data_IF_806351929618
#
_entry.id   IF_806351929618
#
_cell.length_a   1.000
_cell.length_b   1.000
_cell.length_c   1.000
_cell.angle_alpha   90.00
_cell.angle_beta   90.00
_cell.angle_gamma   90.00
#
_symmetry.space_group_name_H-M   'P 1'
#
loop_
_entity.id
_entity.type
_entity.pdbx_description
1 polymer ?
#
# COMPACT_ATOMS: atom_id res chain seq x y z
N UNK A 1 -25.43 -18.06 7.85
CA UNK A 1 -25.30 -16.73 7.44
C UNK A 1 -24.66 -16.30 8.70
N UNK A 2 -23.15 -16.26 8.89
CA UNK A 2 -22.37 -15.79 9.59
C UNK A 2 -22.72 -14.30 10.06
N UNK A 3 -23.22 -13.74 11.52
CA UNK A 3 -23.19 -12.64 11.68
C UNK A 3 -21.83 -12.10 11.87
N UNK A 4 -21.29 -10.83 10.49
CA UNK A 4 -20.46 -10.21 10.65
C UNK A 4 -19.82 -9.46 12.12
N UNK A 5 -18.64 -9.68 12.35
CA UNK A 5 -18.35 -9.11 13.67
C UNK A 5 -18.63 -7.38 13.71
N UNK A 6 -19.16 -6.25 14.70
CA UNK A 6 -19.46 -5.36 14.44
C UNK A 6 -17.98 -4.32 13.90
N UNK A 7 -18.18 -3.58 13.29
CA UNK A 7 -17.05 -2.91 12.50
C UNK A 7 -17.02 -1.93 13.63
N UNK A 8 -15.48 -1.41 13.77
CA UNK A 8 -15.15 -0.86 15.11
C UNK A 8 -15.74 0.48 14.78
N UNK A 9 -15.95 1.00 15.67
CA UNK A 9 -16.50 2.53 15.69
C UNK A 9 -15.61 3.67 15.42
N UNK A 10 -14.39 3.95 15.37
CA UNK A 10 -13.45 4.93 15.25
C UNK A 10 -13.25 4.81 13.40
N UNK A 11 -13.92 3.81 12.44
CA UNK A 11 -13.68 3.64 11.28
C UNK A 11 -14.53 5.13 10.89
N UNK A 12 -13.95 5.53 10.05
CA UNK A 12 -14.12 6.65 8.92
C UNK A 12 -15.61 6.12 7.51
N UNK A 13 -16.28 7.17 7.96
CA UNK A 13 -17.58 6.88 7.08
C UNK A 13 -17.47 6.36 5.85
N UNK A 14 -16.76 6.41 5.06
CA UNK A 14 -16.43 6.55 3.81
C UNK A 14 -16.08 4.47 3.56
N UNK A 15 -15.05 4.54 4.98
CA UNK A 15 -14.36 3.03 4.79
C UNK A 15 -15.53 1.92 5.24
N UNK A 16 -16.56 2.71 6.48
CA UNK A 16 -17.47 1.66 7.35
C UNK A 16 -18.44 1.37 5.83
N UNK A 17 -18.39 3.02 4.57
CA UNK A 17 -19.26 2.16 4.08
C UNK A 17 -19.24 1.10 2.74
N UNK A 18 -17.92 1.28 2.63
CA UNK A 18 -17.79 0.93 1.74
C UNK A 18 -17.47 -0.91 1.97
N UNK A 19 -16.95 -1.34 3.40
CA UNK A 19 -17.07 -2.51 4.00
C UNK A 19 -18.40 -3.33 4.15
N UNK A 20 -19.12 -2.59 4.41
CA UNK A 20 -20.68 -2.90 4.27
C UNK A 20 -20.79 -3.46 2.95
N UNK A 21 -20.69 -2.82 1.88
CA UNK A 21 -20.98 -2.74 0.53
C UNK A 21 -20.18 -4.14 0.12
N UNK A 22 -18.91 -4.20 0.44
CA UNK A 22 -18.30 -5.34 0.35
C UNK A 22 -19.12 -6.75 0.80
N UNK A 23 -19.30 -6.91 1.86
CA UNK A 23 -20.04 -7.82 3.38
C UNK A 23 -21.74 -8.34 2.00
N UNK A 24 -22.04 -7.27 1.72
CA UNK A 24 -23.18 -7.45 1.21
C UNK A 24 -23.30 -8.25 -0.15
N UNK A 25 -22.08 -7.69 -1.04
CA UNK A 25 -21.65 -7.78 -1.83
C UNK A 25 -21.05 -9.70 -1.76
N UNK A 26 -20.19 -9.84 -0.67
CA UNK A 26 -19.93 -11.08 -0.47
C UNK A 26 -21.30 -12.29 0.23
N UNK A 27 -22.09 -11.62 0.75
CA UNK A 27 -23.48 -12.23 0.96
C UNK A 27 -24.36 -12.69 -0.08
N UNK A 28 -24.22 -11.94 -1.35
CA UNK A 28 -25.42 -12.23 -2.70
C UNK A 28 -24.68 -13.33 -3.12
N UNK A 29 -23.04 -13.41 -2.93
CA UNK A 29 -22.90 -15.14 -3.59
C UNK A 29 -23.28 -15.91 -3.04
N UNK A 30 -23.68 -15.99 -1.72
CA UNK A 30 -23.99 -17.52 -1.15
C UNK A 30 -23.26 -18.46 -0.51
N UNK A 31 -21.54 -17.72 -1.10
CA UNK A 31 -20.34 -18.51 -0.36
C UNK A 31 -19.77 -18.34 0.93
N UNK A 32 -19.16 -19.77 1.34
CA UNK A 32 -18.45 -19.36 2.29
C UNK A 32 -17.17 -18.77 2.47
N UNK A 33 -16.67 -18.43 3.40
CA UNK A 33 -15.43 -17.56 3.07
C UNK A 33 -14.50 -18.94 2.85
N UNK A 34 -14.06 -20.25 2.95
CA UNK A 34 -13.59 -21.24 2.37
C UNK A 34 -13.59 -21.18 1.07
N UNK A 35 -14.96 -21.20 0.05
CA UNK A 35 -15.47 -21.11 -1.11
C UNK A 35 -14.81 -20.12 -1.60
N UNK A 36 -15.31 -18.84 -0.96
CA UNK A 36 -14.81 -17.62 -1.67
C UNK A 36 -12.94 -17.98 -1.70
N UNK A 37 -12.46 -18.18 -0.62
CA UNK A 37 -11.30 -17.91 -0.83
C UNK A 37 -10.10 -19.38 -1.95
N UNK A 38 -11.55 -20.52 -2.13
CA UNK A 38 -10.91 -21.19 -3.09
C UNK A 38 -11.17 -20.54 -4.56
N UNK A 39 -12.22 -19.75 -4.51
CA UNK A 39 -12.37 -19.23 -5.95
C UNK A 39 -11.77 -17.19 -6.11
N UNK A 40 -10.99 -17.30 -5.13
CA UNK A 40 -10.35 -16.06 -5.21
C UNK A 40 -9.15 -16.25 -4.84
N UNK A 41 -7.96 -15.61 -5.38
CA UNK A 41 -6.18 -15.73 -4.85
C UNK A 41 -6.21 -15.35 -3.50
N UNK A 42 -7.34 -15.52 -2.43
CA UNK A 42 -7.01 -14.88 -1.16
C UNK A 42 -7.93 -16.02 0.12
N UNK A 43 -6.58 -16.04 1.11
CA UNK A 43 -7.03 -17.25 1.79
C UNK A 43 -8.73 -16.99 2.97
N UNK A 44 -9.19 -17.78 3.35
CA UNK A 44 -10.12 -17.34 4.06
C UNK A 44 -9.84 -16.33 5.41
N UNK A 45 -8.72 -16.32 6.34
CA UNK A 45 -7.92 -15.49 6.84
C UNK A 45 -7.82 -14.02 6.24
N UNK A 46 -6.86 -14.21 4.91
CA UNK A 46 -7.30 -12.39 4.47
C UNK A 46 -8.93 -11.64 4.11
N UNK A 47 -9.54 -12.40 3.20
CA UNK A 47 -11.18 -12.35 3.51
C UNK A 47 -11.45 -12.27 4.98
N UNK A 48 -11.08 -12.67 6.04
CA UNK A 48 -11.81 -12.23 7.31
C UNK A 48 -11.20 -10.79 7.66
N UNK A 49 -9.75 -10.73 7.64
CA UNK A 49 -9.20 -9.10 8.21
C UNK A 49 -10.13 -8.35 7.00
N UNK A 50 -10.24 -8.99 5.79
CA UNK A 50 -10.95 -7.44 4.85
C UNK A 50 -12.30 -7.07 5.34
N UNK A 51 -13.12 -8.27 5.09
CA UNK A 51 -14.07 -7.71 5.94
C UNK A 51 -14.80 -7.70 7.06
N UNK A 52 -13.31 -7.62 7.93
CA UNK A 52 -13.79 -6.59 9.61
C UNK A 52 -13.34 -5.38 9.52
N UNK A 53 -12.97 -4.69 7.99
CA UNK A 53 -11.79 -3.80 7.98
C UNK A 53 -10.71 -3.76 9.25
N UNK A 54 -9.77 -4.95 9.37
CA UNK A 54 -8.87 -4.45 9.88
C UNK A 54 -7.81 -4.35 9.18
N UNK A 55 -8.05 -4.85 8.15
CA UNK A 55 -6.98 -4.52 6.78
C UNK A 55 -7.58 -3.88 5.09
N UNK A 56 -7.34 -2.93 4.21
CA UNK A 56 -7.85 -2.64 3.46
C UNK A 56 -7.54 -4.02 2.65
N UNK A 57 -8.91 -4.14 1.58
CA UNK A 57 -8.42 -5.13 0.57
C UNK A 57 -7.78 -4.90 -0.42
N UNK A 58 -7.36 -5.99 -0.94
CA UNK A 58 -6.28 -5.30 -2.54
C UNK A 58 -7.32 -4.84 -3.63
N UNK A 59 -7.04 -4.13 -3.80
CA UNK A 59 -7.68 -3.82 -5.37
C UNK A 59 -8.30 -4.92 -6.47
N UNK A 60 -6.95 -6.02 -6.50
CA UNK A 60 -7.28 -6.88 -7.17
C UNK A 60 -8.54 -8.43 -6.30
N UNK A 61 -8.49 -8.18 -5.10
CA UNK A 61 -9.64 -9.26 -3.83
C UNK A 61 -10.67 -8.56 -4.29
N UNK A 62 -11.20 -6.98 -4.65
CA UNK A 62 -12.47 -6.40 -4.33
C UNK A 62 -12.85 -6.78 -6.06
N UNK A 63 -12.16 -6.65 -6.86
CA UNK A 63 -12.51 -7.34 -8.61
C UNK A 63 -12.48 -8.64 -8.62
N UNK A 64 -11.78 -9.41 -8.30
CA UNK A 64 -12.14 -11.11 -8.17
C UNK A 64 -13.59 -11.39 -7.30
N UNK A 65 -13.90 -10.69 -5.83
CA UNK A 65 -15.34 -10.45 -5.23
C UNK A 65 -16.32 -10.36 -6.39
N UNK A 66 -15.91 -8.90 -7.48
CA UNK A 66 -17.01 -8.85 -8.21
C UNK A 66 -17.59 -9.77 -9.15
N UNK A 67 -15.97 -10.09 -9.95
CA UNK A 67 -16.51 -11.07 -10.59
C UNK A 67 -17.11 -12.58 -10.28
N UNK A 68 -16.74 -12.88 -8.69
CA UNK A 68 -17.42 -13.96 -8.42
C UNK A 68 -18.79 -13.72 -8.25
N UNK A 69 -19.27 -12.82 -7.64
CA UNK A 69 -20.70 -12.15 -7.54
C UNK A 69 -21.59 -11.87 -8.75
N UNK A 70 -20.88 -11.88 -10.22
CA UNK A 70 -21.30 -11.87 -11.43
C UNK A 70 -21.42 -10.19 -11.78
N UNK A 71 -21.28 -9.49 -11.14
CA UNK A 71 -21.11 -8.35 -11.23
C UNK A 71 -19.97 -7.70 -12.45
N UNK A 72 -20.33 -6.49 -13.52
CA UNK A 72 -19.66 -6.78 -14.36
C UNK A 72 -20.10 -5.38 -15.31
N UNK A 73 -18.34 -4.62 -16.41
CA UNK A 73 -19.16 -3.32 -16.25
C UNK A 73 -18.84 -1.99 -15.53
N UNK A 74 -19.61 -1.54 -15.55
CA UNK A 74 -20.21 -0.05 -14.85
C UNK A 74 -20.27 -0.29 -13.69
N UNK A 75 -20.87 -1.45 -12.91
CA UNK A 75 -20.88 -1.59 -11.37
C UNK A 75 -19.87 -2.06 -10.93
N UNK A 76 -18.87 -2.91 -11.50
CA UNK A 76 -17.56 -3.20 -11.20
C UNK A 76 -16.74 -2.34 -11.01
N UNK A 77 -16.62 -1.00 -11.80
CA UNK A 77 -16.05 0.07 -12.10
C UNK A 77 -16.45 1.15 -10.67
N UNK A 78 -17.85 1.26 -10.24
CA UNK A 78 -17.97 1.91 -8.96
C UNK A 78 -17.84 1.18 -7.90
N UNK A 79 -17.45 -0.22 -7.79
CA UNK A 79 -16.78 -0.72 -6.59
C UNK A 79 -15.35 -0.24 -6.68
N UNK A 80 -14.94 -0.08 -7.92
CA UNK A 80 -13.39 0.02 -7.97
C UNK A 80 -13.08 1.58 -7.41
N UNK A 81 -14.09 2.64 -7.88
CA UNK A 81 -13.91 4.08 -7.39
C UNK A 81 -14.50 3.87 -6.25
N UNK A 82 -15.43 3.20 -5.48
CA UNK A 82 -15.24 3.64 -4.26
C UNK A 82 -14.47 2.47 -3.14
N UNK A 83 -13.53 1.74 -3.55
CA UNK A 83 -12.58 1.69 -2.92
C UNK A 83 -11.42 2.22 -3.16
N UNK A 84 -10.85 2.90 -4.37
CA UNK A 84 -10.27 4.27 -4.02
C UNK A 84 -10.93 5.39 -3.16
N UNK A 85 -11.67 5.21 -2.98
CA UNK A 85 -12.01 6.79 -1.75
C UNK A 85 -11.95 6.37 -0.46
N UNK A 86 -12.61 4.81 -0.30
CA UNK A 86 -12.22 4.42 0.94
C UNK A 86 -10.34 3.64 1.51
N UNK A 87 -9.82 3.58 0.53
CA UNK A 87 -8.41 3.37 1.01
C UNK A 87 -7.72 4.71 0.92
N UNK A 88 -7.77 5.54 0.66
CA UNK A 88 -7.33 6.88 1.18
C UNK A 88 -6.97 7.25 2.31
N UNK A 89 -8.11 6.96 3.31
CA UNK A 89 -9.30 7.77 4.37
C UNK A 89 -9.00 6.33 5.30
N UNK A 90 -8.28 5.40 5.09
CA UNK A 90 -7.97 4.06 5.53
C UNK A 90 -7.30 4.40 7.43
N UNK A 91 -8.00 3.90 7.99
CA UNK A 91 -7.37 4.06 9.36
C UNK A 91 -5.92 3.61 9.13
N UNK A 92 -4.77 4.45 9.81
CA UNK A 92 -3.20 3.92 9.74
C UNK A 92 -3.08 3.82 11.20
N UNK A 93 -2.35 2.77 11.59
CA UNK A 93 -1.45 2.75 13.07
C UNK A 93 -0.72 3.48 12.75
N UNK A 94 -0.72 4.48 13.60
CA UNK A 94 0.70 5.26 14.01
C UNK A 94 1.50 4.67 14.20
N UNK A 95 2.95 4.95 13.39
CA UNK A 95 3.95 3.97 13.30
C UNK A 95 4.60 4.26 14.95
N UNK A 96 4.93 2.53 15.06
CA UNK A 96 5.33 3.26 16.78
C UNK A 96 6.62 4.35 16.79
N UNK A 97 6.39 5.39 17.49
CA UNK A 97 7.71 5.89 17.56
C UNK A 97 8.81 5.04 18.15
N UNK A 98 9.70 5.45 17.10
CA UNK A 98 11.02 5.00 17.17
C UNK A 98 11.37 5.52 17.82
N UNK A 99 11.63 5.36 18.98
CA UNK A 99 12.89 5.81 20.72
C UNK A 99 14.11 5.19 19.86
N UNK A 100 14.90 5.70 20.01
CA UNK A 100 16.03 5.33 19.85
C UNK A 100 16.51 4.37 21.03
N UNK A 101 16.59 3.20 20.30
CA UNK A 101 17.43 2.03 21.29
C UNK A 101 18.41 2.22 21.71
N UNK A 102 19.04 2.98 22.88
CA UNK A 102 20.16 3.85 23.13
C UNK A 102 21.01 2.97 23.83
N UNK A 103 22.43 2.38 23.00
CA UNK A 103 23.09 1.89 23.06
C UNK A 103 23.72 0.57 23.54
N UNK A 104 25.09 0.19 23.61
CA UNK A 104 25.30 -0.72 24.30
C UNK A 104 25.28 -1.27 25.50
N UNK A 105 24.10 -2.26 26.36
CA UNK A 105 24.18 -2.98 27.11
C UNK A 105 25.69 -2.74 27.74
N UNK A 106 26.45 -2.29 29.19
CA UNK A 106 27.94 -2.76 29.10
C UNK A 106 27.44 -4.12 30.24
N UNK A 107 27.79 -5.09 29.20
CA UNK A 107 28.16 -6.56 30.18
C UNK A 107 28.60 -6.17 31.60
N UNK A 108 27.89 -7.07 32.22
CA UNK A 108 28.56 -7.13 33.84
C UNK A 108 29.39 -7.74 33.84
N UNK A 109 30.02 -7.20 34.45
CA UNK A 109 31.79 -7.20 35.30
C UNK A 109 31.64 -7.71 36.36
N UNK A 110 31.44 -8.80 36.73
CA UNK A 110 32.15 -9.64 37.93
C UNK A 110 33.16 -10.57 37.59
N UNK A 111 33.95 -9.47 37.99
CA UNK A 111 35.15 -10.71 37.92
C UNK A 111 35.55 -11.56 39.07
N UNK A 112 36.37 -12.63 38.70
CA UNK A 112 37.68 -13.01 39.30
C UNK A 112 38.50 -14.78 38.83
N UNK A 113 39.41 -14.23 37.77
CA UNK A 113 40.50 -14.62 38.28
C UNK A 113 41.89 -14.24 37.82
N UNK A 114 42.69 -14.24 39.22
CA UNK A 114 44.40 -13.89 39.07
C UNK A 114 44.92 -15.20 38.16
N UNK A 115 46.16 -14.22 37.45
CA UNK A 115 47.38 -15.07 37.36
C UNK A 115 48.26 -15.19 36.17
N UNK A 116 48.57 -14.34 35.69
CA UNK A 116 50.36 -13.99 35.51
C UNK A 116 50.23 -14.38 34.06
N UNK A 117 51.06 -13.52 33.08
CA UNK A 117 52.38 -13.42 32.33
C UNK A 117 52.83 -14.67 31.35
N UNK A 118 52.48 -14.40 29.89
CA UNK A 118 53.80 -13.46 29.06
C UNK A 118 54.08 -14.48 28.21
N UNK A 119 54.00 -14.78 27.19
CA UNK A 119 54.83 -14.53 26.28
C UNK A 119 54.11 -14.35 24.56
N UNK A 120 54.70 -13.63 23.58
CA UNK A 120 54.72 -12.78 22.72
C UNK A 120 54.46 -13.88 21.64
N UNK A 121 53.74 -13.79 20.23
CA UNK A 121 53.89 -14.85 19.25
C UNK A 121 52.45 -14.53 18.01
N UNK A 122 52.09 -13.60 17.55
CA UNK A 122 52.03 -13.70 16.19
C UNK A 122 50.63 -14.19 15.66
N UNK A 123 50.03 -13.43 15.14
CA UNK A 123 48.97 -13.55 13.89
C UNK A 123 47.47 -14.00 13.98
N UNK A 124 46.51 -13.68 14.44
CA UNK A 124 45.83 -13.54 13.43
C UNK A 124 44.66 -12.52 13.42
N UNK A 125 44.99 -12.07 12.52
CA UNK A 125 43.88 -10.56 12.11
C UNK A 125 42.69 -11.79 11.41
N UNK A 126 41.87 -12.17 11.88
CA UNK A 126 40.72 -12.97 11.07
C UNK A 126 39.38 -12.00 11.46
N UNK A 127 39.13 -10.95 10.08
CA UNK A 127 37.85 -10.90 9.94
C UNK A 127 36.61 -10.40 10.92
N UNK A 128 37.14 -9.61 11.54
CA UNK A 128 35.97 -8.66 12.32
C UNK A 128 35.75 -6.84 11.73
N UNK A 129 36.08 -7.06 10.66
CA UNK A 129 36.00 -6.07 9.65
C UNK A 129 34.81 -5.83 8.72
N UNK A 130 33.66 -6.91 8.94
CA UNK A 130 32.42 -6.81 8.37
C UNK A 130 31.32 -5.85 8.83
N UNK A 131 31.72 -5.17 9.40
CA UNK A 131 30.95 -4.00 9.86
C UNK A 131 29.53 -4.27 9.06
N UNK A 132 28.71 -4.85 9.67
CA UNK A 132 27.03 -5.09 8.91
C UNK A 132 26.46 -4.24 8.38
N UNK A 133 26.69 -4.60 7.07
CA UNK A 133 25.69 -3.93 6.42
C UNK A 133 24.71 -4.61 6.70
N UNK A 134 24.17 -3.76 7.55
CA UNK A 134 22.68 -4.10 8.38
C UNK A 134 22.03 -3.43 6.99
N UNK A 135 21.12 -4.45 6.77
CA UNK A 135 19.79 -4.07 6.31
C UNK A 135 19.20 -3.02 6.99
N UNK A 136 19.44 -1.64 6.28
CA UNK A 136 18.00 -1.05 6.80
C UNK A 136 17.05 -1.50 6.96
N UNK A 137 16.70 -2.09 8.00
CA UNK A 137 15.17 -2.63 8.14
C UNK A 137 14.18 -2.03 7.36
N UNK A 138 14.04 -1.49 5.93
CA UNK A 138 13.41 -1.08 6.01
C UNK A 138 11.58 -1.25 6.37
N UNK A 139 11.79 -0.81 7.20
CA UNK A 139 10.42 -0.76 8.04
C UNK A 139 9.20 -1.83 6.87
N UNK A 140 8.30 -3.35 6.99
CA UNK A 140 7.29 -3.41 6.18
C UNK A 140 6.41 -2.95 6.15
N UNK A 141 5.86 -1.50 5.27
CA UNK A 141 5.19 -0.78 5.12
C UNK A 141 4.19 -1.87 4.78
N UNK A 142 2.91 -1.45 5.94
CA UNK A 142 1.69 -2.27 4.91
C UNK A 142 1.70 -1.81 3.06
N UNK A 143 1.37 -2.55 2.56
CA UNK A 143 0.94 -2.33 0.84
C UNK A 143 0.13 -1.32 0.53
N UNK A 144 -0.80 -1.10 1.54
CA UNK A 144 -1.54 0.24 1.27
C UNK A 144 -1.18 1.43 2.18
N UNK A 145 0.05 1.68 2.89
CA UNK A 145 0.23 2.96 3.28
C UNK A 145 1.55 2.80 2.06
N UNK A 146 2.51 2.17 1.40
CA UNK A 146 2.89 2.72 0.12
C UNK A 146 2.03 3.44 -0.95
N UNK A 147 0.72 3.58 -0.75
CA UNK A 147 0.27 4.22 -1.77
C UNK A 147 0.22 6.04 -1.58
N UNK A 148 0.22 6.31 -0.37
CA UNK A 148 0.27 7.89 -0.21
C UNK A 148 1.78 8.12 -0.58
N UNK A 149 2.93 7.52 -0.84
CA UNK A 149 3.89 7.56 -1.51
C UNK A 149 3.58 8.39 -3.22
N UNK A 150 2.93 9.51 -3.10
CA UNK A 150 2.87 10.13 -4.30
C UNK A 150 4.35 9.98 -5.11
N UNK A 151 4.47 9.69 -6.27
CA UNK A 151 5.47 9.72 -6.70
C UNK A 151 6.05 10.95 -6.97
N UNK A 152 7.03 11.73 -7.12
CA UNK A 152 7.63 12.94 -6.83
C UNK A 152 6.94 13.70 -8.11
N UNK A 153 6.47 14.87 -8.23
CA UNK A 153 5.44 15.45 -9.15
C UNK A 153 6.36 15.21 -10.60
N UNK A 154 6.04 14.35 -11.30
CA UNK A 154 7.06 14.34 -12.55
C UNK A 154 6.53 15.51 -13.61
N UNK A 155 6.27 15.99 -14.30
CA UNK A 155 6.36 17.17 -15.29
C UNK A 155 5.58 16.44 -16.38
N UNK A 156 3.81 16.25 -16.11
CA UNK A 156 3.02 15.91 -16.78
C UNK A 156 2.25 16.96 -17.32
N UNK A 157 2.36 18.00 -16.95
CA UNK A 157 2.05 19.45 -17.50
C UNK A 157 2.52 19.90 -18.71
N UNK A 158 3.45 19.51 -18.91
CA UNK A 158 3.93 20.31 -20.59
C UNK A 158 3.47 19.60 -21.72
N UNK A 159 3.30 18.60 -21.54
CA UNK A 159 2.37 17.82 -23.42
C UNK A 159 0.85 18.58 -23.44
N UNK A 160 0.18 18.75 -22.28
CA UNK A 160 -0.97 19.04 -22.78
C UNK A 160 -0.75 20.42 -23.36
N UNK A 161 -0.07 21.41 -22.20
CA UNK A 161 0.20 22.99 -23.01
C UNK A 161 0.87 23.09 -24.32
N UNK A 162 1.50 22.19 -24.59
CA UNK A 162 2.00 21.85 -25.99
C UNK A 162 0.91 21.84 -27.19
N UNK A 163 -0.21 20.70 -26.84
CA UNK A 163 -0.54 20.51 -27.49
C UNK A 163 -2.01 21.55 -28.06
N UNK A 164 -1.98 22.39 -26.83
CA UNK A 164 -3.05 23.58 -26.77
C UNK A 164 -2.39 24.49 -27.72
N UNK A 165 -0.81 24.92 -27.37
CA UNK A 165 0.20 25.90 -27.95
C UNK A 165 -0.17 25.47 -29.25
N UNK A 166 -0.06 24.11 -30.07
CA UNK A 166 0.04 23.78 -31.56
C UNK A 166 -1.38 23.51 -31.96
N UNK A 167 -2.44 23.64 -31.68
CA UNK A 167 -3.74 23.56 -31.43
C UNK A 167 -3.98 25.18 -31.94
N UNK A 168 -3.85 26.10 -30.90
CA UNK A 168 -3.97 27.39 -31.21
C UNK A 168 -3.45 28.04 -32.48
N UNK A 169 -2.24 27.96 -32.66
CA UNK A 169 -1.25 28.06 -34.09
C UNK A 169 -1.84 27.49 -35.07
N UNK A 170 -2.68 26.26 -35.05
CA UNK A 170 -2.93 25.65 -36.36
C UNK A 170 -4.05 26.69 -36.91
N UNK A 171 -5.15 26.94 -35.90
CA UNK A 171 -6.20 27.83 -35.95
C UNK A 171 -5.41 28.91 -36.64
N UNK A 172 -4.96 29.86 -36.21
CA UNK A 172 -4.35 30.73 -36.45
C UNK A 172 -3.79 30.68 -38.00
N UNK A 173 -2.99 29.99 -38.15
CA UNK A 173 -2.68 29.76 -39.73
C UNK A 173 -3.44 28.94 -40.62
N UNK A 174 -4.57 28.58 -40.06
CA UNK A 174 -5.63 28.30 -41.04
C UNK A 174 -6.63 29.67 -41.12
N UNK A 175 -6.97 30.32 -40.39
CA UNK A 175 -7.62 31.94 -40.46
C UNK A 175 -6.76 32.54 -41.02
N UNK A 176 -5.61 32.79 -40.81
CA UNK A 176 -4.67 33.62 -42.13
C UNK A 176 -4.98 33.19 -43.76
N UNK A 177 -4.88 31.99 -43.65
CA UNK A 177 -4.74 31.15 -44.83
C UNK A 177 -6.31 31.22 -45.20
N UNK A 178 -7.23 31.30 -44.84
CA UNK A 178 -8.29 31.45 -45.14
C UNK A 178 -9.24 33.50 -45.82
N UNK A 179 -8.33 33.84 -45.13
CA UNK A 179 -8.67 35.55 -45.30
C UNK A 179 -7.43 35.68 -46.53
N UNK A 180 -6.39 35.07 -46.76
CA UNK A 180 -5.87 35.22 -48.34
C UNK A 180 -6.77 34.86 -49.39
N UNK A 181 -7.13 33.66 -49.36
CA UNK A 181 -7.80 32.63 -50.09
C UNK A 181 -9.04 33.40 -50.64
N UNK A 182 -9.66 33.93 -49.55
CA UNK A 182 -11.36 34.64 -50.11
C UNK A 182 -11.14 36.23 -50.31
N UNK A 183 -9.95 36.76 -49.75
CA UNK A 183 -9.89 38.33 -50.16
C UNK A 183 -8.88 38.69 -51.70
#
# INVERSE_FOLDING_TARGET
>A
MGAWQPLPEELPTEVRHFVEQVRLLKDSTGLSLVALGARTAYSKSSWQRYLNATQPPPRQAVAALCRVAGLTGAEAERFGVRWELAVRVWPREPAPLRLPVGGPVPGGRDGTHDGHDGHDGARQGVDDRAGACGYEEDPTLPWWDLLDEEPPPGPRTGRLLLYAAVLVLALLVAAVAGAVTLG
#
